data_IF_382583789306
#
_entry.id   IF_382583789306
#
_cell.length_a   1.000
_cell.length_b   1.000
_cell.length_c   1.000
_cell.angle_alpha   90.00
_cell.angle_beta   90.00
_cell.angle_gamma   90.00
#
_symmetry.space_group_name_H-M   'P 1'
#
loop_
_entity.id
_entity.type
_entity.pdbx_description
1 polymer ?
#
# COMPACT_ATOMS: atom_id res chain seq x y z
N UNK A 1 -6.42 -10.71 -36.10
CA UNK A 1 -7.20 -10.55 -37.51
C UNK A 1 -6.55 -10.18 -38.68
N UNK A 2 -6.86 -11.50 -39.64
CA UNK A 2 -5.88 -11.29 -40.75
C UNK A 2 -5.70 -10.09 -41.57
N UNK A 3 -6.20 -9.34 -41.69
CA UNK A 3 -6.51 -8.04 -42.54
C UNK A 3 -5.42 -6.29 -42.21
N UNK A 4 -4.87 -6.97 -40.95
CA UNK A 4 -3.59 -5.55 -40.77
C UNK A 4 -4.74 -4.43 -40.05
N UNK A 5 -5.95 -4.64 -40.26
CA UNK A 5 -6.60 -3.44 -39.69
C UNK A 5 -6.58 -3.37 -37.63
N UNK A 6 -6.46 -2.43 -37.60
CA UNK A 6 -6.85 -2.48 -36.16
C UNK A 6 -8.01 -2.83 -35.43
N UNK A 7 -8.18 -3.09 -34.20
CA UNK A 7 -9.38 -3.61 -33.78
C UNK A 7 -9.20 -3.36 -32.38
N UNK A 8 -10.47 -3.11 -31.82
CA UNK A 8 -10.54 -2.90 -29.93
C UNK A 8 -11.05 -3.72 -29.77
N UNK A 9 -11.03 -4.51 -28.51
CA UNK A 9 -11.38 -5.35 -28.05
C UNK A 9 -11.27 -5.01 -26.14
N UNK A 10 -12.47 -5.62 -25.79
CA UNK A 10 -12.86 -5.21 -23.91
C UNK A 10 -14.12 -4.82 -24.27
N UNK A 11 -14.78 -4.37 -23.16
CA UNK A 11 -16.19 -3.79 -22.47
C UNK A 11 -16.37 -2.16 -23.54
N UNK A 12 -15.09 -1.61 -23.65
CA UNK A 12 -15.34 -0.75 -24.45
C UNK A 12 -15.22 -0.43 -26.45
N UNK A 13 -14.45 -1.57 -26.77
CA UNK A 13 -14.67 -2.50 -27.87
C UNK A 13 -16.11 -2.72 -27.97
N UNK A 14 -17.16 -3.49 -26.94
CA UNK A 14 -18.18 -4.32 -27.33
C UNK A 14 -19.17 -2.86 -27.26
N UNK A 15 -18.85 -1.98 -26.87
CA UNK A 15 -19.91 -0.87 -26.66
C UNK A 15 -19.57 0.14 -27.90
N UNK A 16 -18.41 0.10 -28.51
CA UNK A 16 -18.57 0.46 -30.08
C UNK A 16 -19.13 -0.35 -30.97
N UNK A 17 -19.56 -1.59 -31.25
CA UNK A 17 -20.09 -2.34 -31.76
C UNK A 17 -21.35 -2.62 -31.43
N UNK A 18 -21.77 -2.29 -30.17
CA UNK A 18 -23.31 -2.28 -29.71
C UNK A 18 -24.04 -0.96 -30.87
N UNK A 19 -22.82 0.33 -30.21
CA UNK A 19 -23.29 2.32 -31.20
C UNK A 19 -23.18 1.64 -32.36
N UNK A 20 -22.34 0.71 -33.04
CA UNK A 20 -22.24 0.74 -35.01
C UNK A 20 -23.30 -0.01 -35.39
N UNK A 21 -24.07 -0.98 -34.68
CA UNK A 21 -24.92 -1.96 -35.07
C UNK A 21 -26.28 -1.29 -34.66
N UNK A 22 -26.60 -0.51 -33.73
CA UNK A 22 -27.62 0.12 -33.27
C UNK A 22 -27.83 1.50 -34.26
N UNK A 23 -26.97 2.41 -34.08
CA UNK A 23 -27.46 3.82 -35.10
C UNK A 23 -26.99 3.72 -36.66
N UNK A 24 -26.29 2.56 -36.86
CA UNK A 24 -26.14 1.78 -38.53
C UNK A 24 -24.97 2.60 -39.19
N UNK A 25 -24.23 2.99 -38.42
CA UNK A 25 -23.14 2.96 -39.36
C UNK A 25 -21.61 2.13 -39.03
N UNK A 26 -20.95 2.22 -40.13
CA UNK A 26 -19.67 1.43 -40.45
C UNK A 26 -18.30 2.49 -39.59
N UNK A 27 -17.43 1.94 -39.40
CA UNK A 27 -16.39 2.60 -38.20
C UNK A 27 -14.61 1.95 -38.85
N UNK A 28 -13.98 2.68 -38.77
CA UNK A 28 -12.19 2.76 -39.14
C UNK A 28 -11.62 3.22 -38.06
N UNK A 29 -10.66 2.31 -37.21
CA UNK A 29 -10.01 2.64 -35.63
C UNK A 29 -8.61 3.28 -36.42
N UNK A 30 -8.14 4.59 -35.85
CA UNK A 30 -7.36 5.67 -36.00
C UNK A 30 -6.51 5.13 -34.78
N UNK A 31 -5.02 5.33 -34.95
CA UNK A 31 -4.30 5.30 -33.66
C UNK A 31 -3.84 6.91 -33.80
N UNK A 32 -3.67 7.66 -32.28
CA UNK A 32 -2.86 9.16 -32.68
C UNK A 32 -1.63 8.67 -32.94
N UNK A 33 -0.77 9.57 -33.98
CA UNK A 33 0.55 9.45 -34.13
C UNK A 33 1.35 9.44 -32.95
N UNK A 34 1.46 10.33 -32.06
CA UNK A 34 1.71 10.31 -30.74
C UNK A 34 1.47 9.44 -29.65
N UNK A 35 0.59 8.69 -30.14
CA UNK A 35 0.12 7.44 -28.88
C UNK A 35 -0.55 7.93 -27.41
N UNK A 36 -0.64 9.06 -27.36
CA UNK A 36 -1.33 10.28 -26.27
C UNK A 36 -2.74 10.25 -26.05
N UNK A 37 -3.25 10.50 -24.75
CA UNK A 37 -4.82 10.29 -24.82
C UNK A 37 -4.99 11.92 -25.20
N UNK A 38 -4.49 12.71 -24.73
CA UNK A 38 -4.35 14.18 -25.51
C UNK A 38 -4.50 15.57 -24.14
N UNK A 39 -3.41 16.39 -23.84
CA UNK A 39 -3.48 17.38 -22.91
C UNK A 39 -3.32 18.40 -23.76
N UNK A 40 -3.68 19.67 -23.15
CA UNK A 40 -3.43 21.17 -24.02
C UNK A 40 -1.96 21.12 -23.88
N UNK A 41 -1.39 21.85 -25.34
CA UNK A 41 -0.28 22.43 -25.02
C UNK A 41 0.20 23.43 -24.84
N UNK A 42 1.42 24.26 -24.59
CA UNK A 42 1.51 25.58 -24.16
C UNK A 42 1.51 26.59 -25.31
N UNK A 43 1.27 26.02 -26.96
CA UNK A 43 0.80 26.80 -28.32
C UNK A 43 -0.89 26.68 -27.89
N UNK A 44 -1.66 26.42 -27.09
CA UNK A 44 -3.00 26.21 -26.94
C UNK A 44 -3.47 25.00 -27.69
N UNK A 45 -2.63 23.84 -28.84
CA UNK A 45 -3.07 23.23 -29.44
C UNK A 45 -3.39 21.74 -28.25
N UNK A 46 -4.02 21.06 -28.65
CA UNK A 46 -4.35 19.85 -27.83
C UNK A 46 -3.45 18.61 -28.65
N UNK A 47 -2.45 17.87 -28.05
CA UNK A 47 -2.06 16.51 -28.52
C UNK A 47 -2.95 15.12 -28.46
N UNK A 48 -3.02 14.28 -28.92
CA UNK A 48 -3.20 12.58 -28.62
C UNK A 48 -4.38 12.60 -29.39
N UNK A 49 -5.21 11.57 -28.59
CA UNK A 49 -6.72 11.46 -29.33
C UNK A 49 -7.44 12.97 -29.19
N UNK A 50 -7.17 13.81 -28.19
CA UNK A 50 -7.99 15.18 -28.11
C UNK A 50 -8.06 16.09 -29.21
N UNK A 51 -6.40 15.88 -29.23
CA UNK A 51 -6.22 16.78 -30.11
C UNK A 51 -6.64 16.37 -32.07
N UNK A 52 -7.08 15.05 -32.15
CA UNK A 52 -7.58 14.96 -33.61
C UNK A 52 -8.67 14.89 -33.31
N UNK A 53 -9.79 14.94 -32.26
CA UNK A 53 -11.51 15.47 -32.55
C UNK A 53 -11.11 16.73 -32.39
N UNK A 54 -10.25 17.63 -32.14
CA UNK A 54 -9.96 18.99 -31.65
C UNK A 54 -10.49 19.55 -33.30
N UNK A 55 -8.93 18.64 -34.05
CA UNK A 55 -9.34 19.08 -35.32
C UNK A 55 -9.91 18.52 -36.40
N UNK A 56 -11.25 17.63 -36.02
CA UNK A 56 -12.43 17.17 -36.49
C UNK A 56 -11.57 15.92 -37.33
N UNK A 57 -10.41 15.31 -37.32
CA UNK A 57 -9.92 14.54 -37.91
C UNK A 57 -10.44 12.94 -38.06
N UNK A 58 -11.05 13.31 -36.95
CA UNK A 58 -11.98 11.82 -36.19
C UNK A 58 -13.63 12.42 -36.09
N UNK A 59 -14.67 11.30 -35.79
CA UNK A 59 -15.96 12.13 -35.35
C UNK A 59 -15.66 11.67 -33.98
N UNK A 60 -14.87 10.77 -32.87
CA UNK A 60 -15.41 10.69 -32.39
C UNK A 60 -13.99 9.56 -31.73
N UNK A 61 -13.34 10.09 -30.69
CA UNK A 61 -12.35 9.56 -29.23
C UNK A 61 -13.03 8.06 -28.54
N UNK A 62 -12.52 6.69 -28.56
CA UNK A 62 -13.31 6.25 -27.89
C UNK A 62 -13.17 5.89 -26.50
N UNK A 63 -11.75 6.19 -26.25
CA UNK A 63 -11.66 6.44 -24.42
C UNK A 63 -11.47 5.11 -23.64
N UNK A 64 -12.21 5.35 -22.73
CA UNK A 64 -12.78 6.16 -21.62
C UNK A 64 -12.13 7.16 -21.20
N UNK A 65 -12.81 8.49 -21.26
CA UNK A 65 -11.83 10.12 -21.07
C UNK A 65 -11.86 10.44 -19.05
N UNK A 66 -11.37 10.62 -19.02
CA UNK A 66 -11.80 11.82 -17.41
C UNK A 66 -12.38 12.98 -18.37
N UNK A 67 -13.60 13.25 -17.92
CA UNK A 67 -14.73 14.53 -17.97
C UNK A 67 -13.64 15.39 -17.56
N UNK A 68 -13.41 16.54 -17.99
CA UNK A 68 -12.47 17.76 -17.44
C UNK A 68 -13.04 19.05 -17.98
N UNK A 69 -13.62 20.27 -17.48
CA UNK A 69 -13.76 21.57 -18.04
C UNK A 69 -13.11 21.55 -19.39
N UNK A 70 -11.52 21.81 -19.02
CA UNK A 70 -10.07 22.19 -20.27
C UNK A 70 -10.98 21.23 -21.42
N UNK A 71 -10.99 19.75 -21.18
CA UNK A 71 -11.78 18.70 -22.42
C UNK A 71 -12.56 19.38 -23.23
N UNK A 72 -13.76 19.65 -22.02
CA UNK A 72 -15.02 20.14 -22.58
C UNK A 72 -15.10 21.42 -23.48
N UNK A 73 -14.17 22.28 -23.44
CA UNK A 73 -13.58 23.07 -24.36
C UNK A 73 -13.68 22.90 -26.17
N UNK A 74 -13.08 21.91 -26.26
CA UNK A 74 -12.76 21.40 -27.23
C UNK A 74 -13.42 19.82 -27.95
N UNK A 75 -14.42 19.23 -26.90
CA UNK A 75 -15.07 18.30 -27.65
C UNK A 75 -16.26 18.12 -26.61
N UNK A 76 -17.24 17.51 -27.12
CA UNK A 76 -18.83 16.83 -26.21
C UNK A 76 -18.76 15.59 -26.37
N UNK A 77 -18.61 15.80 -24.63
CA UNK A 77 -18.34 14.39 -23.77
C UNK A 77 -20.01 13.62 -24.27
N UNK A 78 -19.46 12.45 -24.23
CA UNK A 78 -21.19 11.71 -23.83
C UNK A 78 -21.58 11.30 -22.46
N UNK A 79 -22.81 10.48 -22.48
CA UNK A 79 -23.29 10.43 -21.06
C UNK A 79 -22.06 9.82 -20.45
N UNK A 80 -21.90 9.74 -18.98
CA UNK A 80 -20.51 8.67 -18.56
C UNK A 80 -20.77 7.34 -18.88
N UNK A 81 -20.24 6.65 -18.76
CA UNK A 81 -19.85 5.28 -19.27
C UNK A 81 -19.44 4.50 -18.14
N UNK A 82 -18.44 5.11 -17.39
CA UNK A 82 -18.04 4.33 -16.35
C UNK A 82 -17.78 5.95 -15.41
N UNK A 83 -17.57 5.25 -13.92
CA UNK A 83 -16.87 6.21 -12.65
C UNK A 83 -16.09 5.21 -12.50
N UNK A 84 -14.80 5.68 -12.52
CA UNK A 84 -13.42 5.20 -11.66
C UNK A 84 -13.14 6.10 -10.88
N UNK A 85 -12.10 5.65 -9.59
CA UNK A 85 -11.10 6.22 -9.05
C UNK A 85 -9.38 6.17 -9.60
N UNK A 86 -8.68 6.91 -9.58
CA UNK A 86 -7.16 6.88 -9.88
C UNK A 86 -6.56 7.06 -8.49
N UNK A 87 -5.76 6.33 -8.84
CA UNK A 87 -5.03 5.61 -7.49
C UNK A 87 -3.27 5.15 -7.64
N UNK A 88 -2.56 4.85 -6.48
CA UNK A 88 -1.32 4.41 -6.60
C UNK A 88 -1.22 3.06 -6.85
N UNK A 89 -0.57 2.68 -7.63
CA UNK A 89 0.04 0.80 -8.04
C UNK A 89 1.30 1.08 -7.62
N UNK A 90 1.68 0.17 -6.69
CA UNK A 90 3.02 -0.39 -6.17
C UNK A 90 3.27 -1.93 -6.23
N UNK A 91 4.88 -2.29 -6.11
CA UNK A 91 5.22 -2.97 -5.72
C UNK A 91 4.33 -3.88 -4.41
N UNK A 92 3.88 -4.93 -4.17
CA UNK A 92 2.54 -5.01 -2.60
C UNK A 92 4.13 -5.55 -2.20
N UNK A 93 3.52 -5.00 -0.91
CA UNK A 93 4.52 -4.91 0.13
C UNK A 93 4.61 -6.35 1.13
N UNK A 94 5.85 -7.04 0.97
CA UNK A 94 6.37 -8.45 1.44
C UNK A 94 6.30 -7.82 3.11
N UNK A 95 6.24 -9.29 3.63
CA UNK A 95 6.79 -9.57 5.19
C UNK A 95 8.45 -9.14 5.26
N UNK A 96 8.73 -8.03 5.99
CA UNK A 96 9.98 -7.47 6.40
C UNK A 96 10.19 -8.48 7.62
N UNK A 97 11.40 -8.84 7.76
CA UNK A 97 11.69 -9.40 8.99
C UNK A 97 12.34 -8.11 9.48
N UNK A 98 12.01 -7.69 10.70
CA UNK A 98 12.91 -6.91 11.56
C UNK A 98 13.19 -7.14 12.85
N UNK A 99 14.76 -6.56 12.56
CA UNK A 99 15.32 -6.95 13.17
C UNK A 99 15.66 -6.29 15.11
N UNK A 100 14.73 -5.55 15.17
CA UNK A 100 13.87 -5.23 16.33
C UNK A 100 12.80 -5.53 17.12
N UNK A 101 12.11 -6.65 16.36
CA UNK A 101 11.11 -7.63 16.85
C UNK A 101 10.81 -8.02 18.19
N UNK A 102 12.20 -8.00 18.84
CA UNK A 102 11.99 -8.62 20.06
C UNK A 102 11.94 -7.32 20.93
N UNK A 103 12.44 -6.10 20.88
CA UNK A 103 12.19 -5.09 21.72
C UNK A 103 10.74 -4.48 21.30
N UNK A 104 9.62 -4.72 20.41
CA UNK A 104 8.43 -4.10 20.16
C UNK A 104 7.61 -4.51 21.17
N UNK A 105 7.53 -5.80 21.97
CA UNK A 105 6.20 -6.35 23.13
C UNK A 105 6.16 -4.81 23.69
N UNK A 106 7.10 -4.35 24.07
CA UNK A 106 6.31 -2.90 25.17
C UNK A 106 7.77 -1.72 24.31
N UNK A 107 6.70 -0.77 24.89
CA UNK A 107 6.96 0.90 24.34
C UNK A 107 8.90 0.74 25.23
N UNK A 108 9.37 1.62 24.54
CA UNK A 108 10.81 1.69 25.47
C UNK A 108 10.15 2.91 26.64
N UNK A 109 9.42 3.82 27.11
CA UNK A 109 9.17 4.09 28.38
C UNK A 109 9.04 2.80 29.22
N UNK A 110 8.48 1.93 29.00
CA UNK A 110 8.29 0.42 29.87
C UNK A 110 9.59 0.10 29.90
N UNK A 111 10.63 -0.46 28.75
CA UNK A 111 11.72 -0.57 29.05
C UNK A 111 12.53 0.02 30.05
N UNK A 112 12.49 1.23 30.07
CA UNK A 112 13.14 2.63 31.01
C UNK A 112 12.55 2.28 32.32
N UNK A 113 11.54 2.27 32.41
CA UNK A 113 10.30 1.46 33.88
C UNK A 113 10.78 0.68 35.18
N UNK A 114 11.27 -0.42 33.57
CA UNK A 114 11.55 -1.87 34.01
C UNK A 114 13.64 -1.54 34.87
N UNK A 115 14.10 -0.92 33.81
CA UNK A 115 15.45 -0.72 34.53
C UNK A 115 15.42 -0.01 35.63
N UNK A 116 15.16 0.78 35.64
CA UNK A 116 14.54 1.90 36.60
C UNK A 116 14.06 0.74 38.20
N UNK A 117 13.04 -0.15 37.99
CA UNK A 117 12.51 -1.00 39.09
C UNK A 117 13.39 -1.56 39.35
N UNK A 118 14.94 -2.53 38.48
CA UNK A 118 15.62 -3.34 38.71
C UNK A 118 16.56 -2.58 39.62
N UNK A 119 16.54 -1.22 39.18
CA UNK A 119 18.08 -0.55 40.23
C UNK A 119 17.53 -0.11 41.46
N UNK A 120 15.96 0.30 41.65
CA UNK A 120 15.58 0.47 42.82
C UNK A 120 15.29 -0.49 43.71
N UNK A 121 14.93 -1.98 43.56
CA UNK A 121 14.87 -2.76 44.09
C UNK A 121 16.12 -3.13 44.24
N UNK A 122 17.49 -3.22 43.82
CA UNK A 122 18.29 -3.98 44.54
C UNK A 122 18.85 -2.61 45.33
N UNK A 123 18.71 -1.70 44.96
CA UNK A 123 19.24 -0.26 46.10
C UNK A 123 18.31 -0.52 47.61
N UNK A 124 17.12 -0.63 47.14
CA UNK A 124 16.31 -1.58 48.59
C UNK A 124 17.02 -2.72 49.69
N UNK A 125 16.92 -4.13 48.43
CA UNK A 125 17.26 -4.91 49.19
C UNK A 125 18.50 -5.16 49.86
N UNK A 126 19.65 -4.30 48.94
CA UNK A 126 20.87 -4.08 49.43
C UNK A 126 21.39 -3.25 50.84
N UNK A 127 20.33 -2.33 50.87
CA UNK A 127 20.01 -1.24 51.90
C UNK A 127 19.50 -2.04 53.17
N UNK A 128 18.68 -2.77 53.11
CA UNK A 128 18.01 -3.86 54.05
C UNK A 128 18.74 -4.77 54.50
N UNK A 129 19.64 -5.48 53.86
CA UNK A 129 20.15 -6.38 54.01
C UNK A 129 21.76 -5.64 54.90
N UNK A 130 22.15 -4.81 54.56
CA UNK A 130 23.50 -4.10 54.82
C UNK A 130 22.94 -3.65 56.42
N UNK A 131 21.90 -2.96 56.60
CA UNK A 131 21.39 -3.09 57.68
C UNK A 131 21.43 -3.89 58.87
N UNK A 132 21.05 -4.92 58.27
CA UNK A 132 20.78 -6.24 59.20
C UNK A 132 22.60 -6.64 59.49
N UNK A 133 23.29 -6.76 58.16
CA UNK A 133 24.32 -6.87 58.83
C UNK A 133 25.35 -6.00 59.26
N UNK A 134 25.22 -4.77 59.37
CA UNK A 134 25.74 -3.99 59.99
C UNK A 134 25.34 -4.32 62.18
N UNK A 135 24.12 -5.30 62.00
CA UNK A 135 23.89 -5.26 63.47
C UNK A 135 24.90 -6.91 63.53
N UNK A 136 24.76 -7.76 62.28
CA UNK A 136 25.52 -8.93 62.61
C UNK A 136 26.84 -9.45 61.66
N UNK A 137 27.73 -8.28 61.73
CA UNK A 137 29.39 -8.30 60.71
C UNK A 137 29.35 -8.94 59.99
N UNK A 138 28.34 -9.11 59.00
CA UNK A 138 29.00 -9.41 57.70
C UNK A 138 29.63 -8.44 57.00
N UNK A 139 30.48 -8.48 55.41
CA UNK A 139 31.14 -7.80 54.78
C UNK A 139 30.01 -7.61 53.53
N UNK A 140 29.90 -6.30 53.36
CA UNK A 140 29.29 -5.48 52.19
C UNK A 140 29.09 -5.69 50.81
N UNK A 141 30.75 -6.11 50.33
CA UNK A 141 31.21 -6.40 49.15
C UNK A 141 30.48 -7.82 48.55
N UNK A 142 30.63 -8.67 49.61
CA UNK A 142 29.66 -9.94 48.96
C UNK A 142 28.29 -9.74 49.16
N UNK A 143 27.62 -9.01 49.62
CA UNK A 143 26.52 -8.46 49.95
C UNK A 143 25.69 -8.77 48.72
N UNK A 144 26.20 -7.20 48.12
CA UNK A 144 25.79 -6.91 47.02
C UNK A 144 26.23 -7.50 45.85
N UNK A 145 26.88 -8.07 45.58
CA UNK A 145 27.45 -9.51 44.41
C UNK A 145 25.86 -10.15 44.74
N UNK A 146 25.39 -11.27 45.44
CA UNK A 146 24.16 -11.82 46.04
C UNK A 146 23.22 -11.63 45.53
N UNK A 147 23.15 -10.12 45.64
CA UNK A 147 21.09 -9.10 45.58
C UNK A 147 21.48 -9.08 44.09
N UNK A 148 22.69 -8.50 43.44
CA UNK A 148 22.33 -8.17 42.23
C UNK A 148 22.11 -8.82 41.32
N UNK A 149 23.15 -10.54 41.65
CA UNK A 149 22.43 -11.47 41.03
C UNK A 149 21.15 -12.40 41.33
N UNK A 150 21.07 -12.28 42.64
CA UNK A 150 19.46 -12.64 42.68
C UNK A 150 18.46 -12.06 41.91
N UNK A 151 18.63 -10.81 41.72
CA UNK A 151 17.70 -10.05 40.87
C UNK A 151 17.28 -10.22 39.94
N UNK A 152 18.93 -10.28 39.14
CA UNK A 152 19.10 -10.96 37.70
C UNK A 152 18.30 -12.39 37.49
N UNK A 153 18.68 -13.27 38.69
CA UNK A 153 18.18 -14.95 38.53
C UNK A 153 16.65 -14.58 38.20
N UNK A 154 15.75 -13.86 39.19
CA UNK A 154 14.56 -13.62 39.40
C UNK A 154 13.59 -13.50 37.81
N UNK A 155 14.36 -12.59 37.22
CA UNK A 155 14.08 -11.79 35.76
C UNK A 155 14.15 -13.02 35.03
N UNK A 156 15.58 -13.29 34.74
CA UNK A 156 15.45 -14.59 33.97
C UNK A 156 14.79 -15.78 34.08
N UNK A 157 14.08 -15.87 35.38
CA UNK A 157 13.39 -16.98 35.78
C UNK A 157 14.19 -18.23 36.05
N UNK A 158 15.57 -18.09 36.90
CA UNK A 158 16.03 -18.62 37.09
C UNK A 158 16.22 -19.11 38.55
N UNK A 159 16.17 -20.43 38.97
CA UNK A 159 16.12 -20.73 40.52
C UNK A 159 16.92 -19.96 41.15
N UNK A 160 16.68 -19.31 42.30
CA UNK A 160 18.14 -18.94 43.60
C UNK A 160 18.12 -19.59 44.65
N UNK A 161 19.33 -20.13 44.78
CA UNK A 161 19.52 -20.65 46.36
C UNK A 161 19.78 -19.69 47.50
N UNK A 162 19.86 -18.10 47.31
CA UNK A 162 19.80 -17.24 48.18
C UNK A 162 18.42 -16.68 48.49
N UNK A 163 18.45 -16.52 50.19
CA UNK A 163 17.49 -15.76 49.86
C UNK A 163 17.87 -15.12 51.43
N UNK A 164 16.80 -13.69 51.56
CA UNK A 164 17.20 -12.74 52.98
C UNK A 164 16.72 -13.74 53.88
N UNK A 165 17.62 -13.48 55.10
CA UNK A 165 17.23 -14.21 56.57
C UNK A 165 16.08 -13.80 57.26
N UNK A 166 15.73 -12.43 57.07
CA UNK A 166 14.90 -11.41 57.67
C UNK A 166 13.69 -11.74 57.12
N UNK A 167 12.89 -10.90 57.82
CA UNK A 167 11.26 -11.25 56.88
C UNK A 167 10.74 -9.97 55.97
N UNK A 168 11.86 -8.79 56.20
CA UNK A 168 11.78 -7.87 55.92
C UNK A 168 12.35 -7.93 54.55
N UNK A 169 13.37 -8.41 54.62
CA UNK A 169 14.04 -8.89 53.23
C UNK A 169 13.57 -9.95 52.20
N UNK A 170 12.42 -11.07 52.63
CA UNK A 170 11.88 -12.04 52.19
C UNK A 170 10.97 -11.13 51.56
N UNK A 171 10.09 -10.46 52.14
CA UNK A 171 9.25 -9.55 51.92
C UNK A 171 9.63 -8.88 49.97
N UNK A 172 10.58 -8.42 50.13
CA UNK A 172 11.03 -7.63 48.77
C UNK A 172 11.33 -8.12 48.24
N UNK A 173 11.79 -9.62 48.59
CA UNK A 173 12.25 -10.67 47.68
C UNK A 173 10.98 -11.68 47.02
N UNK A 174 10.23 -11.74 47.65
CA UNK A 174 8.87 -12.28 47.04
C UNK A 174 8.15 -11.05 46.10
N UNK A 175 7.72 -9.87 46.55
CA UNK A 175 7.18 -9.02 45.97
C UNK A 175 7.89 -8.94 43.98
N UNK A 176 9.07 -8.79 44.47
CA UNK A 176 9.99 -8.90 43.06
C UNK A 176 10.01 -9.82 42.53
N UNK A 177 9.62 -10.78 42.62
CA UNK A 177 9.43 -12.15 41.86
C UNK A 177 8.03 -12.28 41.16
N UNK A 178 7.35 -12.07 42.18
CA UNK A 178 5.88 -11.86 41.68
C UNK A 178 5.62 -10.48 40.64
N UNK A 179 6.44 -9.76 40.59
CA UNK A 179 6.53 -8.72 39.51
C UNK A 179 7.12 -8.97 38.24
N UNK A 180 8.23 -10.10 38.81
CA UNK A 180 9.21 -10.27 37.47
C UNK A 180 8.46 -11.40 36.92
N UNK A 181 7.28 -12.37 37.69
CA UNK A 181 6.46 -13.18 37.11
C UNK A 181 5.69 -12.69 35.98
N UNK A 182 4.82 -11.93 35.93
CA UNK A 182 3.71 -11.50 35.86
C UNK A 182 4.23 -10.29 34.38
N UNK A 183 5.59 -9.23 34.25
CA UNK A 183 6.11 -9.17 33.60
C UNK A 183 6.79 -9.92 32.07
N UNK A 184 7.46 -11.33 32.99
CA UNK A 184 7.73 -11.90 31.73
C UNK A 184 6.80 -12.79 31.12
N UNK A 185 5.96 -12.83 32.07
CA UNK A 185 4.56 -13.56 30.98
C UNK A 185 3.82 -12.87 30.18
N UNK A 186 3.83 -11.40 30.59
CA UNK A 186 3.18 -10.36 29.39
C UNK A 186 4.32 -10.25 28.09
N UNK A 187 5.05 -10.55 28.62
CA UNK A 187 6.32 -10.22 27.48
C UNK A 187 6.21 -11.84 26.76
N UNK A 188 5.95 -12.62 27.19
CA UNK A 188 5.86 -13.76 26.23
C UNK A 188 4.92 -13.74 25.66
N UNK A 189 4.14 -13.37 26.01
CA UNK A 189 2.42 -13.66 25.49
C UNK A 189 2.47 -12.66 24.26
N UNK A 190 3.04 -11.49 24.95
CA UNK A 190 3.12 -10.00 23.69
C UNK A 190 3.73 -10.76 22.45
N UNK A 191 5.27 -11.41 22.82
CA UNK A 191 5.98 -11.28 21.86
C UNK A 191 5.58 -13.15 20.58
N UNK A 192 4.62 -14.10 21.20
CA UNK A 192 3.97 -15.11 20.78
C UNK A 192 3.16 -14.57 19.80
N UNK A 193 1.92 -13.72 20.73
CA UNK A 193 1.06 -13.23 19.81
C UNK A 193 1.69 -12.08 18.95
N UNK A 194 2.98 -11.74 18.66
CA UNK A 194 3.61 -10.62 17.55
C UNK A 194 4.19 -11.50 16.18
N UNK A 195 4.37 -12.64 16.87
CA UNK A 195 4.93 -13.62 15.87
C UNK A 195 4.24 -14.63 14.98
N UNK A 196 3.29 -14.80 15.53
CA UNK A 196 1.80 -15.50 15.21
C UNK A 196 1.19 -14.81 13.87
N UNK A 197 1.08 -13.87 14.56
CA UNK A 197 0.30 -12.68 13.77
C UNK A 197 1.36 -11.72 12.56
N UNK A 198 1.83 -12.08 11.32
CA UNK A 198 2.97 -11.33 10.87
C UNK A 198 2.42 -10.06 10.43
N UNK A 199 2.83 -9.25 11.12
CA UNK A 199 2.88 -7.59 10.48
C UNK A 199 3.19 -7.41 9.00
N UNK A 200 3.02 -6.83 7.97
CA UNK A 200 2.77 -6.36 6.77
C UNK A 200 2.84 -4.69 7.01
N UNK A 201 4.35 -4.20 7.18
CA UNK A 201 4.44 -2.39 7.22
C UNK A 201 4.19 -2.08 5.30
N UNK A 202 2.79 -1.28 5.30
CA UNK A 202 2.95 -0.38 3.80
C UNK A 202 3.70 0.72 3.83
N UNK A 203 5.01 0.50 3.19
CA UNK A 203 5.48 1.90 3.35
C UNK A 203 5.46 2.70 2.48
N UNK A 204 4.15 2.45 1.21
CA UNK A 204 3.64 3.57 0.77
C UNK A 204 1.85 3.20 0.19
N UNK A 205 1.16 4.08 1.63
CA UNK A 205 -0.63 4.06 1.22
C UNK A 205 -0.78 5.10 1.12
N UNK A 206 -0.54 6.53 0.57
CA UNK A 206 -0.76 7.74 0.35
C UNK A 206 0.25 8.50 -0.49
N UNK A 207 -0.33 9.87 -0.90
CA UNK A 207 1.06 10.54 -1.66
C UNK A 207 1.92 11.12 -0.76
N UNK A 208 1.76 11.26 0.30
CA UNK A 208 2.05 11.82 1.59
C UNK A 208 3.86 10.56 1.51
N UNK A 209 3.28 9.43 1.77
CA UNK A 209 4.04 8.68 1.76
C UNK A 209 5.07 8.30 0.30
N UNK A 210 4.74 8.24 -0.46
CA UNK A 210 5.42 8.21 -2.06
C UNK A 210 6.14 9.54 -2.00
N UNK A 211 5.78 10.53 -1.60
CA UNK A 211 6.85 11.49 -1.47
C UNK A 211 7.75 11.87 -0.65
N UNK A 212 7.62 11.17 0.51
CA UNK A 212 8.44 11.17 1.82
C UNK A 212 9.83 10.34 1.57
N UNK A 213 9.38 9.04 0.62
CA UNK A 213 10.64 7.77 0.44
C UNK A 213 10.97 8.26 -1.00
N UNK A 214 12.40 7.66 -1.13
CA UNK A 214 13.42 8.14 -2.36
C UNK A 214 14.23 7.05 -2.62
N UNK A 215 13.60 5.71 -2.88
CA UNK A 215 13.99 4.42 -3.19
C UNK A 215 13.31 4.38 -4.52
N UNK A 216 11.64 4.71 -4.66
CA UNK A 216 10.81 4.06 -5.40
C UNK A 216 10.80 5.15 -6.61
N UNK A 217 10.94 5.44 -7.51
CA UNK A 217 10.68 6.36 -8.44
C UNK A 217 9.00 6.37 -9.11
N UNK A 218 8.29 7.27 -9.56
CA UNK A 218 6.88 7.24 -9.84
C UNK A 218 7.34 7.97 -11.49
N UNK A 219 5.49 7.26 -12.39
CA UNK A 219 5.61 7.74 -13.59
C UNK A 219 4.10 7.73 -13.57
N UNK A 220 3.61 8.86 -14.19
CA UNK A 220 2.15 8.76 -14.89
C UNK A 220 1.81 8.34 -16.45
N UNK A 221 0.36 7.89 -16.89
CA UNK A 221 -0.38 7.56 -17.67
C UNK A 221 0.25 8.88 -19.02
N UNK A 222 1.01 8.55 -20.17
CA UNK A 222 1.24 9.64 -20.80
C UNK A 222 -0.07 10.52 -21.62
N UNK A 223 -0.02 11.74 -21.62
CA UNK A 223 -0.86 12.34 -21.99
C UNK A 223 -2.08 12.24 -21.06
N UNK A 224 -2.60 11.66 -19.95
CA UNK A 224 -3.35 11.86 -18.86
C UNK A 224 -3.61 13.12 -18.40
N UNK A 225 -5.07 13.58 -17.58
CA UNK A 225 -5.35 14.80 -17.14
C UNK A 225 -4.22 14.92 -15.79
N UNK A 226 -3.60 13.54 -15.49
CA UNK A 226 -3.01 13.64 -14.03
C UNK A 226 -1.96 14.82 -14.18
N UNK A 227 -1.08 15.09 -14.63
CA UNK A 227 -0.24 15.84 -14.64
C UNK A 227 -1.06 17.48 -14.88
N UNK A 228 -1.59 17.76 -15.23
CA UNK A 228 -2.24 19.29 -15.03
C UNK A 228 -3.31 19.10 -13.54
N UNK A 229 -3.82 18.43 -13.86
CA UNK A 229 -4.48 18.59 -12.09
C UNK A 229 -4.01 18.44 -10.90
N UNK A 230 -2.29 17.38 -10.99
CA UNK A 230 -1.49 17.74 -9.37
C UNK A 230 -1.13 18.95 -9.55
N UNK A 231 -0.70 19.80 -10.58
CA UNK A 231 0.07 20.62 -10.77
C UNK A 231 -0.98 22.08 -10.44
N UNK A 232 -1.88 22.02 -10.98
CA UNK A 232 -2.82 23.25 -10.71
C UNK A 232 -3.79 22.82 -9.42
N UNK A 233 -3.43 21.89 -8.31
CA UNK A 233 -4.13 21.20 -7.27
C UNK A 233 -3.24 22.69 -6.27
N UNK A 234 -4.24 23.08 -5.40
CA UNK A 234 -3.54 23.79 -4.33
C UNK A 234 -2.82 23.17 -2.70
N UNK A 235 -2.64 22.07 -3.51
CA UNK A 235 -1.86 21.33 -2.31
C UNK A 235 -0.81 20.66 -2.62
N UNK A 236 0.35 21.19 -1.33
CA UNK A 236 1.85 21.01 -1.81
C UNK A 236 2.57 19.93 -1.97
N UNK A 237 1.48 19.07 -1.69
CA UNK A 237 2.15 17.41 -1.64
C UNK A 237 1.85 16.98 -2.96
N UNK A 238 0.32 17.11 -3.85
CA UNK A 238 0.11 16.68 -5.09
C UNK A 238 0.90 17.46 -5.94
N UNK A 239 1.49 18.85 -5.84
CA UNK A 239 2.25 19.58 -6.50
C UNK A 239 3.68 19.13 -6.53
N UNK A 240 4.41 18.73 -5.21
CA UNK A 240 5.89 17.60 -5.12
C UNK A 240 5.01 16.65 -6.12
N UNK A 241 4.38 15.94 -6.40
CA UNK A 241 4.35 14.48 -6.72
C UNK A 241 4.38 14.96 -8.14
N UNK A 242 3.69 15.78 -8.51
CA UNK A 242 3.80 16.40 -10.36
C UNK A 242 5.15 17.03 -10.67
N UNK A 243 5.77 17.45 -9.64
CA UNK A 243 7.18 18.37 -9.61
C UNK A 243 8.45 16.89 -10.29
N UNK A 244 8.49 15.81 -9.51
CA UNK A 244 9.39 14.91 -9.41
C UNK A 244 8.98 13.74 -10.13
N UNK A 245 7.92 13.60 -11.19
CA UNK A 245 7.81 12.81 -11.68
C UNK A 245 8.58 12.33 -12.77
N UNK A 246 9.59 10.81 -12.39
CA UNK A 246 10.01 10.47 -13.18
C UNK A 246 10.50 9.56 -15.00
N UNK A 247 8.93 10.33 -15.37
CA UNK A 247 8.83 10.02 -16.81
C UNK A 247 7.24 9.33 -16.29
N UNK A 248 7.15 9.27 -18.08
CA UNK A 248 5.78 8.69 -18.54
C UNK A 248 5.55 6.90 -18.80
N UNK A 249 4.27 6.35 -19.06
CA UNK A 249 3.83 5.39 -19.20
C UNK A 249 3.25 5.68 -20.79
N UNK A 250 2.89 4.54 -21.57
CA UNK A 250 1.66 4.75 -23.24
C UNK A 250 0.59 4.39 -22.18
N UNK A 251 0.45 3.41 -21.27
CA UNK A 251 -0.77 2.82 -20.58
C UNK A 251 -0.59 2.07 -19.56
N UNK A 252 -1.60 2.37 -18.42
CA UNK A 252 -1.68 1.03 -17.15
C UNK A 252 -1.15 -0.18 -17.24
N UNK A 253 -1.74 -0.94 -18.47
CA UNK A 253 -1.94 -2.35 -18.51
C UNK A 253 -0.15 -2.90 -18.70
N UNK A 254 0.41 -1.76 -19.57
CA UNK A 254 1.82 -1.76 -20.11
C UNK A 254 3.07 -1.89 -18.74
N UNK A 255 2.62 -0.78 -17.89
CA UNK A 255 3.41 -0.53 -16.93
C UNK A 255 3.21 -2.12 -16.13
N UNK A 256 2.46 -2.59 -16.15
CA UNK A 256 1.87 -3.67 -14.79
C UNK A 256 3.27 -4.71 -14.48
N UNK A 257 4.29 -5.11 -15.68
CA UNK A 257 5.60 -5.97 -15.61
C UNK A 257 6.42 -5.17 -14.63
N UNK A 258 6.81 -3.65 -15.03
CA UNK A 258 7.88 -3.25 -14.45
C UNK A 258 7.26 -2.33 -13.05
N UNK A 259 5.87 -2.48 -12.36
CA UNK A 259 5.50 -2.36 -11.30
C UNK A 259 5.54 -3.57 -10.51
N UNK A 260 5.07 -4.46 -11.13
CA UNK A 260 5.66 -5.93 -10.22
C UNK A 260 6.65 -6.28 -10.00
N UNK A 261 8.13 -5.81 -10.68
CA UNK A 261 9.15 -5.98 -10.95
C UNK A 261 10.13 -4.84 -9.29
N UNK A 262 8.66 -4.03 -9.20
CA UNK A 262 9.90 -3.11 -8.43
C UNK A 262 10.16 -1.92 -9.04
N UNK A 263 9.79 -1.34 -10.09
CA UNK A 263 11.16 -0.34 -10.69
C UNK A 263 10.81 1.21 -10.42
N UNK A 264 8.96 1.51 -10.20
CA UNK A 264 8.51 2.52 -10.06
C UNK A 264 6.86 1.96 -9.79
N UNK A 265 6.38 3.23 -8.94
CA UNK A 265 5.01 3.43 -8.67
C UNK A 265 4.10 3.74 -9.94
N UNK A 266 3.17 3.26 -10.77
CA UNK A 266 2.39 3.86 -11.53
C UNK A 266 1.10 4.89 -11.01
N UNK A 267 0.60 5.80 -11.43
CA UNK A 267 -0.92 6.52 -11.02
C UNK A 267 -1.65 6.34 -12.45
N UNK A 268 -2.76 5.55 -12.23
CA UNK A 268 -3.77 5.50 -13.05
C UNK A 268 -4.95 5.05 -12.79
N UNK A 269 -5.43 4.59 -13.45
CA UNK A 269 -7.36 4.11 -13.16
C UNK A 269 -7.28 2.88 -12.43
N UNK A 270 -8.29 2.80 -11.48
CA UNK A 270 -8.07 1.45 -10.32
C UNK A 270 -8.54 0.42 -11.25
N UNK A 271 -9.34 0.39 -12.25
CA UNK A 271 -10.30 -0.56 -13.06
C UNK A 271 -8.72 -1.10 -13.89
N UNK A 272 -8.04 -0.46 -14.61
CA UNK A 272 -6.86 -1.21 -15.44
C UNK A 272 -5.62 -1.73 -14.22
N UNK A 273 -5.91 -1.11 -13.16
CA UNK A 273 -4.82 -1.66 -12.12
C UNK A 273 -5.35 -3.00 -11.70
N UNK A 274 -6.75 -3.25 -11.19
CA UNK A 274 -7.54 -4.28 -10.95
C UNK A 274 -7.41 -5.69 -11.85
N UNK A 275 -7.56 -5.25 -13.49
CA UNK A 275 -7.06 -5.83 -14.89
C UNK A 275 -5.72 -6.05 -14.77
N UNK A 276 -4.57 -5.50 -14.23
CA UNK A 276 -2.86 -5.89 -14.36
C UNK A 276 -2.98 -6.82 -12.84
N UNK A 277 -3.56 -6.78 -11.80
CA UNK A 277 -3.87 -7.92 -10.51
C UNK A 277 -3.64 -9.06 -11.25
N UNK A 278 -5.28 -8.88 -11.75
CA UNK A 278 -6.09 -10.45 -12.17
C UNK A 278 -4.56 -11.20 -13.12
N UNK A 279 -4.38 -10.19 -14.08
CA UNK A 279 -3.56 -11.15 -14.77
C UNK A 279 -2.14 -11.61 -14.12
N UNK A 280 -1.58 -10.94 -13.03
CA UNK A 280 -0.37 -11.27 -12.65
C UNK A 280 -0.79 -12.58 -11.27
N UNK A 281 -1.94 -12.92 -11.15
CA UNK A 281 -2.37 -13.40 -10.02
C UNK A 281 -2.64 -14.64 -11.13
N UNK A 282 -2.94 -14.94 -11.80
CA UNK A 282 -3.50 -15.95 -13.10
C UNK A 282 -2.27 -15.75 -13.93
N UNK A 283 -1.23 -15.29 -14.04
CA UNK A 283 0.02 -15.75 -14.62
C UNK A 283 1.34 -16.39 -13.59
N UNK A 284 0.88 -15.75 -12.55
CA UNK A 284 2.11 -16.31 -11.24
C UNK A 284 1.29 -17.18 -10.58
N UNK A 285 0.18 -17.20 -9.83
CA UNK A 285 -0.46 -17.47 -8.88
C UNK A 285 0.16 -16.80 -7.73
N UNK A 286 0.79 -15.83 -7.81
CA UNK A 286 0.81 -14.69 -6.60
C UNK A 286 0.48 -13.27 -6.76
N UNK A 287 0.28 -12.70 -5.82
CA UNK A 287 -0.06 -11.28 -6.00
C UNK A 287 1.83 -10.37 -5.77
N UNK A 288 1.80 -9.92 -6.51
CA UNK A 288 3.25 -8.65 -6.61
C UNK A 288 2.72 -7.26 -6.52
N UNK A 289 0.83 -6.97 -7.21
CA UNK A 289 0.55 -5.44 -7.15
C UNK A 289 0.20 -5.13 -5.58
N UNK A 290 0.05 -4.04 -5.52
CA UNK A 290 -0.85 -3.40 -4.29
C UNK A 290 -1.02 -2.13 -5.08
N UNK A 291 -2.64 -1.89 -5.18
CA UNK A 291 -2.86 -0.05 -5.04
C UNK A 291 -3.35 -0.04 -3.25
N UNK A 292 -2.30 1.38 -3.57
CA UNK A 292 -2.63 2.62 -2.14
C UNK A 292 -4.67 2.35 -1.86
N UNK A 293 -4.43 3.02 -0.68
CA UNK A 293 -6.17 2.93 -0.47
C UNK A 293 -6.72 4.51 -0.20
N UNK A 294 -5.72 5.11 -0.39
CA UNK A 294 -5.54 6.90 -0.68
C UNK A 294 -5.77 7.10 -2.21
N UNK A 295 -7.06 7.42 -2.25
CA UNK A 295 -7.07 7.67 -4.13
C UNK A 295 -6.94 9.43 -4.15
N UNK A 296 -6.13 9.37 -5.60
CA UNK A 296 -5.72 10.25 -6.00
C UNK A 296 -6.83 11.44 -6.39
N UNK A 297 -7.27 11.09 -7.30
CA UNK A 297 -8.43 11.80 -7.63
C UNK A 297 -9.88 10.65 -7.60
N UNK A 298 -11.23 10.85 -6.64
CA UNK A 298 -12.31 9.60 -6.84
C UNK A 298 -13.38 10.26 -7.32
N UNK A 299 -14.36 9.50 -7.58
CA UNK A 299 -15.37 9.24 -8.31
C UNK A 299 -15.52 10.21 -9.67
N UNK A 300 -14.08 9.55 -10.40
CA UNK A 300 -13.75 10.02 -12.01
C UNK A 300 -14.48 10.01 -13.04
N UNK A 301 -15.63 10.82 -13.73
CA UNK A 301 -16.84 10.31 -14.56
C UNK A 301 -16.10 10.35 -15.78
N UNK A 302 -16.12 9.18 -16.40
CA UNK A 302 -15.12 8.73 -17.59
C UNK A 302 -16.24 8.24 -19.01
N UNK A 303 -16.07 9.40 -20.13
CA UNK A 303 -17.03 9.06 -21.00
C UNK A 303 -16.46 9.12 -22.82
N UNK A 304 -17.11 8.91 -23.75
CA UNK A 304 -16.60 8.94 -24.90
C UNK A 304 -16.28 10.69 -25.16
N UNK A 305 -15.39 11.07 -26.25
CA UNK A 305 -14.78 12.41 -26.55
C UNK A 305 -15.63 12.57 -28.06
N UNK A 306 -16.41 13.36 -28.45
CA UNK A 306 -17.33 13.61 -29.47
C UNK A 306 -16.83 15.10 -29.93
N UNK A 307 -16.62 15.00 -31.38
CA UNK A 307 -16.14 16.36 -32.03
C UNK A 307 -17.40 17.01 -31.59
N UNK A 308 -17.19 18.44 -31.57
CA UNK A 308 -18.06 19.96 -30.99
C UNK A 308 -19.48 19.59 -32.31
N UNK A 309 -20.54 19.85 -31.57
CA UNK A 309 -21.45 19.62 -32.28
C UNK A 309 -22.17 18.11 -33.35
N UNK A 310 -21.70 17.22 -32.58
CA UNK A 310 -21.33 15.68 -32.97
C UNK A 310 -23.07 15.16 -33.58
N UNK A 311 -23.35 14.83 -34.64
CA UNK A 311 -25.07 14.59 -34.93
C UNK A 311 -25.46 12.92 -33.98
N UNK A 312 -24.11 12.28 -34.16
CA UNK A 312 -24.30 10.65 -33.73
C UNK A 312 -24.16 10.63 -31.45
N UNK A 313 -23.23 12.19 -31.44
CA UNK A 313 -23.50 12.26 -29.74
C UNK A 313 -25.11 11.90 -28.83
N UNK A 314 -26.02 13.06 -29.16
CA UNK A 314 -27.65 12.40 -28.62
C UNK A 314 -28.27 10.81 -28.63
N UNK A 315 -27.65 10.03 -29.93
CA UNK A 315 -27.79 8.89 -29.81
C UNK A 315 -27.09 8.43 -29.46
N UNK A 316 -25.90 8.18 -29.09
CA UNK A 316 -25.22 7.57 -28.64
C UNK A 316 -24.86 7.43 -26.88
N UNK A 317 -25.67 8.41 -26.10
CA UNK A 317 -26.51 8.92 -25.20
C UNK A 317 -27.32 7.99 -24.57
N UNK A 318 -28.19 8.29 -25.48
CA UNK A 318 -29.66 6.91 -25.68
C UNK A 318 -29.58 5.48 -25.51
N UNK A 319 -28.46 5.44 -26.08
CA UNK A 319 -27.69 3.41 -26.19
C UNK A 319 -26.57 3.79 -25.08
N UNK A 320 -25.76 4.75 -24.55
CA UNK A 320 -25.06 4.37 -23.61
C UNK A 320 -25.79 3.65 -22.19
N UNK A 321 -26.73 4.99 -22.15
CA UNK A 321 -27.61 5.10 -20.73
C UNK A 321 -28.20 3.59 -21.05
N UNK A 322 -28.81 3.13 -22.29
CA UNK A 322 -29.23 1.76 -22.02
C UNK A 322 -28.57 0.83 -22.03
N UNK A 323 -27.24 0.30 -22.13
CA UNK A 323 -26.37 -0.27 -21.63
C UNK A 323 -26.08 -0.13 -20.53
N UNK A 324 -25.73 0.73 -19.74
CA UNK A 324 -25.95 0.92 -18.70
C UNK A 324 -26.89 0.14 -17.31
N UNK A 325 -27.96 0.93 -18.06
CA UNK A 325 -29.52 0.45 -16.93
C UNK A 325 -29.46 -0.70 -17.21
N UNK A 326 -29.40 -1.47 -18.26
CA UNK A 326 -29.08 -3.14 -18.96
C UNK A 326 -27.74 -4.07 -18.32
N UNK A 327 -26.80 -3.41 -17.36
CA UNK A 327 -25.88 -3.92 -16.35
C UNK A 327 -24.65 -4.94 -17.56
N UNK A 328 -24.89 -4.17 -19.01
CA UNK A 328 -23.75 -4.80 -19.57
C UNK A 328 -22.74 -4.88 -19.74
N UNK A 329 -22.37 -3.06 -19.46
CA UNK A 329 -21.11 -2.41 -18.97
C UNK A 329 -20.62 -3.54 -17.90
N UNK A 330 -21.01 -3.56 -16.70
CA UNK A 330 -20.40 -3.93 -15.27
C UNK A 330 -20.58 -5.56 -15.51
N UNK A 331 -21.23 -6.20 -16.59
CA UNK A 331 -21.02 -7.60 -16.85
C UNK A 331 -19.82 -7.98 -17.89
N UNK A 332 -19.59 -6.58 -18.85
CA UNK A 332 -18.23 -6.73 -19.50
C UNK A 332 -16.92 -6.43 -18.94
N UNK A 333 -17.21 -5.82 -18.09
CA UNK A 333 -15.49 -5.62 -17.20
C UNK A 333 -15.46 -6.52 -16.42
N UNK A 334 -16.83 -7.37 -15.58
CA UNK A 334 -16.02 -8.51 -14.75
C UNK A 334 -15.80 -9.46 -15.42
N UNK A 335 -15.91 -9.97 -16.79
CA UNK A 335 -15.17 -11.19 -17.59
C UNK A 335 -13.98 -10.97 -17.61
N UNK A 336 -13.31 -8.87 -17.87
CA UNK A 336 -11.75 -9.26 -17.87
C UNK A 336 -11.51 -9.24 -16.98
N UNK A 337 -12.38 -8.55 -15.26
CA UNK A 337 -11.31 -8.70 -14.45
C UNK A 337 -11.81 -9.84 -13.60
N UNK A 338 -10.91 -11.08 -13.50
CA UNK A 338 -11.32 -12.33 -12.70
C UNK A 338 -10.39 -12.69 -11.66
N UNK A 339 -10.27 -13.12 -10.76
CA UNK A 339 -9.64 -13.43 -9.99
C UNK A 339 -8.51 -12.41 -8.92
N UNK A 340 -8.94 -11.23 -9.25
CA UNK A 340 -8.35 -10.06 -8.20
C UNK A 340 -9.11 -10.56 -6.71
N UNK A 341 -9.96 -10.86 -6.31
CA UNK A 341 -10.44 -10.57 -4.57
C UNK A 341 -9.76 -11.21 -4.11
N UNK A 342 -8.58 -12.10 -4.22
CA UNK A 342 -7.45 -12.76 -3.43
C UNK A 342 -6.41 -11.39 -3.00
N UNK A 343 -6.20 -10.61 -4.22
CA UNK A 343 -5.04 -9.64 -4.45
C UNK A 343 -5.38 -8.34 -3.76
N UNK A 344 -7.17 -8.17 -3.80
CA UNK A 344 -7.59 -7.10 -2.70
C UNK A 344 -7.36 -6.85 -1.59
N UNK A 345 -7.54 -7.88 -0.87
CA UNK A 345 -7.23 -8.42 0.73
C UNK A 345 -5.90 -7.57 0.57
N UNK A 346 -5.58 -6.74 1.79
CA UNK A 346 -4.53 -6.20 2.64
C UNK A 346 -3.47 -7.20 2.81
N UNK A 347 -2.59 -6.91 2.62
CA UNK A 347 -1.25 -7.42 2.52
C UNK A 347 -1.50 -7.97 3.89
N UNK A 348 -2.08 -7.91 4.64
CA UNK A 348 -1.69 -8.23 5.89
C UNK A 348 -2.68 -9.64 6.55
N UNK A 349 -3.56 -9.78 5.41
CA UNK A 349 -3.98 -10.67 5.26
C UNK A 349 -3.84 -12.04 4.75
N UNK A 350 -2.73 -12.32 3.85
CA UNK A 350 -2.00 -12.99 3.34
C UNK A 350 -1.93 -14.14 4.34
N UNK A 351 -2.48 -15.19 4.24
CA UNK A 351 -1.98 -16.34 4.64
C UNK A 351 -0.61 -17.37 4.58
N UNK A 352 0.37 -17.59 4.99
CA UNK A 352 1.39 -18.27 4.83
C UNK A 352 0.74 -19.51 5.17
N UNK A 353 1.06 -20.03 3.47
CA UNK A 353 0.23 -21.35 3.24
C UNK A 353 0.86 -22.42 4.47
N UNK A 354 0.52 -22.45 5.82
CA UNK A 354 1.66 -23.59 7.10
C UNK A 354 2.29 -22.75 7.86
N UNK A 355 2.27 -23.66 8.58
CA UNK A 355 3.42 -22.93 9.70
C UNK A 355 4.79 -22.47 9.06
N UNK A 356 5.26 -21.66 9.02
CA UNK A 356 6.69 -21.89 8.51
C UNK A 356 7.54 -21.65 9.52
N UNK A 357 8.47 -22.13 9.83
CA UNK A 357 9.97 -22.17 10.37
C UNK A 357 10.14 -21.29 10.55
N UNK A 358 10.91 -20.66 11.54
CA UNK A 358 10.95 -19.24 11.99
C UNK A 358 12.43 -19.06 11.34
N UNK A 359 12.51 -18.01 10.15
CA UNK A 359 14.04 -17.98 9.76
C UNK A 359 15.02 -17.33 10.84
N UNK A 360 16.51 -17.89 10.60
CA UNK A 360 17.30 -17.28 11.04
C UNK A 360 17.19 -15.85 10.97
N UNK A 361 17.11 -15.06 10.16
CA UNK A 361 16.63 -13.55 9.78
C UNK A 361 16.13 -12.92 10.88
N UNK A 362 14.95 -13.68 11.07
CA UNK A 362 13.92 -13.07 12.53
C UNK A 362 13.94 -13.03 13.94
N UNK A 363 15.30 -14.25 14.21
CA UNK A 363 15.77 -14.47 15.24
C UNK A 363 17.18 -13.71 15.69
N UNK A 364 18.26 -13.24 14.10
CA UNK A 364 18.94 -12.25 14.35
C UNK A 364 19.51 -10.98 15.26
N UNK A 365 18.34 -10.49 15.61
CA UNK A 365 18.52 -9.69 16.80
C UNK A 365 19.25 -10.31 17.96
N UNK A 366 18.10 -11.16 18.71
CA UNK A 366 18.67 -12.09 20.02
C UNK A 366 20.23 -12.32 20.17
N UNK A 367 20.20 -13.27 18.64
CA UNK A 367 21.54 -13.64 18.01
C UNK A 367 23.11 -12.45 18.19
N UNK A 368 22.49 -10.82 17.69
CA UNK A 368 23.43 -10.34 17.68
C UNK A 368 23.49 -9.77 19.04
N UNK A 369 22.96 -9.63 19.83
CA UNK A 369 23.08 -9.37 21.34
C UNK A 369 23.76 -10.05 22.19
N UNK A 370 23.90 -11.66 21.87
CA UNK A 370 24.28 -12.71 22.35
C UNK A 370 26.09 -12.75 22.23
N UNK A 371 25.78 -12.23 21.17
CA UNK A 371 27.34 -12.34 19.90
C UNK A 371 28.52 -11.46 20.64
N UNK A 372 28.18 -10.36 21.14
CA UNK A 372 28.43 -9.52 21.91
C UNK A 372 28.59 -9.77 23.37
#
# INVERSE_FOLDING_TARGET
>A
MSDGRLGVEGPIGNLVQVLSDTIGFDFELVRPPDGLWGNKLPNGSWSGMMGMVDRKEVEFAVGPFTITPERETVCDFSAAVHTDDLALLVIRPGLTNDISGFLKPFNPLVWLLVLCSIVSVAAVLAGVVWAEGNVFGTSINKLIDKVSINIIQTIMQQGSKWMPKKDAGRLIATTWLLASFVFTSCYSGILTAMLTVPRVTIPIDSLEDLVAQTHLPWRLEAGSMMIPFLMESGDPVRQKVASKVSGTFPDCWTARQAVANGEYAALCDVTSMKKSMSWDFSTTGKCHLYIARQKVYSNAMMAMAFKNNSTFRSRADEIIMMVKEAGLLERWMGTEITNTSQCLRPPTSDKRDGFSAFSLQALSGPFIVLGF
#
